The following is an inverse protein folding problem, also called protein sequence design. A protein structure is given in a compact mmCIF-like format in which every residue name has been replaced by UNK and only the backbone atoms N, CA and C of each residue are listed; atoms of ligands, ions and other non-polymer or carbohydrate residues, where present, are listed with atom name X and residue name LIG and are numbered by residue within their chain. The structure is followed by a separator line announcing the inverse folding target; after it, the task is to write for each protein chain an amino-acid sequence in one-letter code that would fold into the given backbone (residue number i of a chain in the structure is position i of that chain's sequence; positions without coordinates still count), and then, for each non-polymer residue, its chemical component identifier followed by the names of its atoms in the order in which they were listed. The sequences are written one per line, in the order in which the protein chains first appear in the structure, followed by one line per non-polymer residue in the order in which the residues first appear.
data_IF_779793750274
#
_entry.id   IF_779793750274
#
_cell.length_a   1.000
_cell.length_b   1.000
_cell.length_c   1.000
_cell.angle_alpha   90.00
_cell.angle_beta   90.00
_cell.angle_gamma   90.00
#
_symmetry.space_group_name_H-M   'P 1'
#
loop_
_entity.id
_entity.type
_entity.pdbx_description
1 polymer ?
#
# COMPACT_ATOMS: atom_id res chain seq x y z
N UNK A 1 -9.37 17.61 -2.43
CA UNK A 1 -9.59 16.74 -2.94
C UNK A 1 -10.84 15.86 -2.01
N UNK A 2 -11.56 14.99 -3.10
CA UNK A 2 -12.22 13.89 -2.28
C UNK A 2 -11.73 12.67 -3.10
N UNK A 3 -11.10 11.32 -1.96
CA UNK A 3 -10.91 10.35 -2.81
C UNK A 3 -11.97 9.52 -2.07
N UNK A 4 -12.39 8.62 -3.54
CA UNK A 4 -13.29 7.54 -3.01
C UNK A 4 -12.57 5.77 -2.45
N UNK A 5 -12.89 5.28 -1.31
CA UNK A 5 -12.33 3.95 -1.46
C UNK A 5 -13.18 2.51 -2.36
N UNK A 6 -11.95 2.11 -3.48
CA UNK A 6 -12.96 1.51 -3.92
C UNK A 6 -12.83 0.31 -3.67
N UNK A 7 -11.57 -0.23 -3.10
CA UNK A 7 -11.55 -1.99 -1.77
C UNK A 7 -10.23 -1.56 -0.93
N UNK A 8 -10.72 -2.55 -0.45
CA UNK A 8 -9.59 -2.93 0.66
C UNK A 8 -9.11 -4.38 1.30
N UNK A 9 -8.26 -4.52 1.00
CA UNK A 9 -7.95 -6.29 0.68
C UNK A 9 -6.92 -6.11 2.34
N UNK A 10 -7.09 -7.57 3.27
CA UNK A 10 -6.55 -7.53 3.89
C UNK A 10 -6.01 -8.88 4.10
N UNK A 11 -4.43 -8.81 4.23
CA UNK A 11 -4.07 -10.13 3.77
C UNK A 11 -2.74 -10.92 5.17
N UNK A 12 -3.60 -11.58 5.67
CA UNK A 12 -2.71 -12.24 7.04
C UNK A 12 -1.30 -12.98 6.21
N UNK A 13 -0.16 -13.06 6.82
CA UNK A 13 1.15 -13.73 6.19
C UNK A 13 1.25 -15.26 7.02
N UNK A 14 -0.07 -15.86 7.30
CA UNK A 14 -0.03 -17.24 7.80
C UNK A 14 0.21 -18.46 6.91
N UNK A 15 -0.07 -18.00 5.80
CA UNK A 15 -0.20 -18.79 4.07
C UNK A 15 1.45 -19.40 4.13
N UNK A 16 2.37 -19.58 4.83
CA UNK A 16 3.45 -20.11 5.03
C UNK A 16 3.97 -20.70 5.26
N UNK A 17 3.37 -21.26 6.85
CA UNK A 17 4.57 -21.77 7.59
C UNK A 17 5.04 -23.29 7.25
N UNK A 18 5.98 -23.00 6.30
CA UNK A 18 7.07 -23.92 6.23
C UNK A 18 7.91 -23.73 7.54
N UNK A 19 7.70 -24.59 8.76
CA UNK A 19 8.28 -25.39 10.02
C UNK A 19 10.11 -25.00 9.61
N UNK A 20 10.36 -23.55 10.31
CA UNK A 20 12.06 -23.65 10.16
C UNK A 20 12.01 -22.09 10.06
N UNK A 21 11.67 -21.20 9.19
CA UNK A 21 12.39 -19.53 9.16
C UNK A 21 11.18 -18.31 8.78
N UNK A 22 10.64 -18.38 10.29
CA UNK A 22 9.71 -16.76 10.57
C UNK A 22 10.58 -15.44 10.00
N UNK A 23 11.30 -15.38 9.97
CA UNK A 23 12.23 -14.51 10.00
C UNK A 23 12.59 -13.91 8.37
N UNK A 24 12.25 -15.12 7.33
CA UNK A 24 12.43 -14.40 6.17
C UNK A 24 11.36 -14.17 5.37
N UNK A 25 10.40 -14.20 6.09
CA UNK A 25 9.14 -14.11 5.31
C UNK A 25 8.86 -12.55 4.97
N UNK A 26 8.68 -11.61 5.91
CA UNK A 26 9.05 -10.28 6.12
C UNK A 26 10.14 -9.69 5.38
N UNK A 27 10.97 -10.10 4.98
CA UNK A 27 12.50 -9.57 4.19
C UNK A 27 11.67 -10.19 2.57
N UNK A 28 11.33 -11.00 2.17
CA UNK A 28 10.60 -11.42 1.28
C UNK A 28 9.19 -10.69 0.59
N UNK A 29 8.35 -10.25 1.57
CA UNK A 29 7.44 -9.46 1.54
C UNK A 29 8.17 -8.02 0.55
N UNK A 30 8.75 -7.43 1.67
CA UNK A 30 9.37 -6.03 1.67
C UNK A 30 10.07 -6.23 0.00
N UNK A 31 10.75 -7.26 -0.18
CA UNK A 31 11.49 -7.83 -1.69
C UNK A 31 10.05 -7.69 -2.64
N UNK A 32 8.92 -7.92 -3.07
CA UNK A 32 8.27 -8.25 -3.39
C UNK A 32 7.38 -6.76 -3.55
N UNK A 33 6.70 -6.13 -2.63
CA UNK A 33 6.54 -4.77 -2.55
C UNK A 33 7.83 -3.88 -3.38
N UNK A 34 8.85 -3.71 -2.68
CA UNK A 34 9.67 -3.30 -3.93
C UNK A 34 9.67 -3.56 -5.40
N UNK A 35 9.40 -4.69 -5.92
CA UNK A 35 9.49 -5.46 -7.28
C UNK A 35 7.95 -5.04 -8.13
N UNK A 36 7.03 -4.87 -7.35
CA UNK A 36 5.44 -4.01 -7.85
C UNK A 36 5.61 -2.54 -7.95
N UNK A 37 6.28 -2.25 -6.58
CA UNK A 37 6.33 -0.45 -6.31
C UNK A 37 7.22 -0.36 -8.28
N UNK A 38 7.87 -1.15 -8.60
CA UNK A 38 9.01 -0.19 -9.65
C UNK A 38 7.76 -0.81 -10.81
N UNK A 39 7.37 -1.41 -10.99
CA UNK A 39 6.68 -1.80 -11.96
C UNK A 39 4.79 -1.54 -11.98
N UNK A 40 4.63 -0.86 -10.95
CA UNK A 40 3.06 -0.60 -11.00
C UNK A 40 3.31 1.03 -10.30
N UNK A 41 2.88 1.81 -11.46
CA UNK A 41 2.58 3.19 -11.50
C UNK A 41 0.96 3.74 -10.36
N UNK A 42 1.10 4.65 -9.41
CA UNK A 42 0.10 4.67 -8.77
C UNK A 42 0.22 3.96 -7.50
N UNK A 43 0.93 3.50 -7.11
CA UNK A 43 1.52 2.67 -5.53
C UNK A 43 2.07 2.85 -5.14
N UNK A 44 1.70 3.23 -4.01
CA UNK A 44 2.46 4.08 -2.93
C UNK A 44 2.69 2.98 -1.47
N UNK A 45 3.68 3.11 -1.14
CA UNK A 45 3.69 2.08 0.41
C UNK A 45 4.08 3.10 1.15
N UNK A 46 3.22 2.94 2.16
CA UNK A 46 3.31 3.89 3.60
C UNK A 46 4.50 3.34 4.33
N UNK A 47 5.64 4.35 4.95
CA UNK A 47 7.05 3.75 5.80
C UNK A 47 7.44 2.75 5.16
N UNK A 48 7.18 2.72 3.79
CA UNK A 48 8.51 2.13 3.05
C UNK A 48 10.14 1.32 3.92
N UNK A 49 10.61 2.29 4.07
CA UNK A 49 11.85 2.79 5.14
C UNK A 49 12.08 2.43 6.90
N UNK A 50 11.19 2.59 7.26
CA UNK A 50 10.48 2.28 8.36
C UNK A 50 10.19 0.53 8.56
N UNK A 51 9.72 0.25 7.45
CA UNK A 51 9.41 -1.35 7.17
C UNK A 51 10.67 -2.06 7.49
N UNK A 52 11.02 -1.15 6.06
CA UNK A 52 13.29 -2.01 5.93
C UNK A 52 13.52 -2.32 7.04
N UNK A 53 13.77 -0.96 7.91
CA UNK A 53 15.05 -0.68 9.41
C UNK A 53 14.16 -1.74 10.22
N UNK A 54 12.86 -2.00 10.54
CA UNK A 54 12.09 -2.36 11.47
C UNK A 54 12.25 -4.59 10.69
N UNK A 55 12.41 -4.32 9.86
CA UNK A 55 12.42 -6.02 9.13
C UNK A 55 14.40 -6.68 9.11
N UNK A 56 14.64 -4.93 9.08
CA UNK A 56 16.54 -5.53 9.30
C UNK A 56 16.62 -5.82 11.02
N UNK A 57 16.07 -5.06 11.65
CA UNK A 57 16.15 -5.01 13.29
C UNK A 57 15.94 -6.01 14.23
N UNK A 58 14.52 -6.52 13.53
CA UNK A 58 14.37 -8.33 14.16
C UNK A 58 13.89 -9.17 13.40
N UNK A 59 15.25 -9.61 13.00
CA UNK A 59 14.89 -10.63 11.94
C UNK A 59 14.72 -12.23 12.68
N UNK A 60 14.82 -11.87 14.13
CA UNK A 60 14.02 -12.97 14.67
C UNK A 60 13.21 -12.94 15.89
N UNK A 61 11.79 -12.08 15.00
CA UNK A 61 10.73 -11.87 16.54
C UNK A 61 9.35 -11.50 14.96
N UNK A 62 8.72 -12.22 15.41
CA UNK A 62 7.42 -12.30 14.88
C UNK A 62 6.62 -10.45 14.79
N UNK A 63 6.69 -10.06 13.91
CA UNK A 63 6.05 -8.51 13.64
C UNK A 63 4.56 -8.53 13.31
N UNK A 64 4.23 -7.33 13.46
CA UNK A 64 2.36 -7.09 12.75
C UNK A 64 2.05 -7.63 11.35
N UNK A 65 1.48 -8.53 11.14
CA UNK A 65 1.34 -9.58 9.86
C UNK A 65 0.55 -9.03 9.06
N UNK A 66 -0.41 -8.18 9.37
CA UNK A 66 -1.84 -8.07 8.25
C UNK A 66 -1.11 -7.15 7.39
N UNK A 67 -0.92 -7.33 6.62
CA UNK A 67 -0.62 -6.31 5.09
C UNK A 67 -2.02 -5.94 4.29
N UNK A 68 -2.42 -4.45 4.56
CA UNK A 68 -3.43 -3.97 3.71
C UNK A 68 -2.97 -3.16 2.42
N UNK A 69 -3.93 -3.69 1.22
CA UNK A 69 -3.88 -2.64 0.26
C UNK A 69 -5.48 -2.65 0.17
N UNK A 70 -5.36 -1.15 0.12
CA UNK A 70 -6.25 0.39 -0.40
C UNK A 70 -6.71 0.81 -1.66
N UNK A 71 -7.33 0.58 -2.45
CA UNK A 71 -7.26 1.43 -3.27
C UNK A 71 -8.16 2.78 -3.85
N UNK A 72 -7.37 3.65 -3.96
CA UNK A 72 -8.61 4.71 -3.59
C UNK A 72 -8.75 5.45 -5.28
N UNK A 73 -10.01 6.18 -5.53
CA UNK A 73 -9.87 6.49 -6.87
C UNK A 73 -10.64 8.36 -6.36
N UNK A 74 -10.32 9.18 -7.26
CA UNK A 74 -10.42 10.61 -7.08
C UNK A 74 -10.76 11.11 -8.30
N UNK A 75 -11.92 12.11 -8.60
CA UNK A 75 -12.27 12.74 -10.11
C UNK A 75 -11.02 13.65 -10.77
N UNK A 76 -9.78 13.57 -9.97
CA UNK A 76 -8.98 14.82 -10.61
C UNK A 76 -8.48 14.20 -11.72
N UNK A 77 -7.89 15.13 -12.76
CA UNK A 77 -7.48 14.72 -14.05
C UNK A 77 -6.16 15.89 -14.00
N UNK A 78 -5.34 14.71 -14.78
CA UNK A 78 -3.40 16.12 -14.80
C UNK A 78 -3.81 16.83 -15.94
N UNK A 79 -3.00 17.78 -15.68
CA UNK A 79 -3.35 18.90 -16.50
C UNK A 79 -2.76 18.29 -17.90
N UNK A 80 -3.14 18.85 -19.43
CA UNK A 80 -3.47 18.53 -20.63
C UNK A 80 -4.10 16.90 -20.90
N UNK A 81 -4.85 16.40 -19.92
CA UNK A 81 -5.77 15.72 -20.22
C UNK A 81 -7.04 16.08 -20.39
N UNK A 82 -7.72 15.36 -21.81
CA UNK A 82 -8.73 15.89 -21.72
C UNK A 82 -10.01 14.70 -21.91
N UNK A 83 -9.24 13.74 -21.88
CA UNK A 83 -10.54 12.15 -21.95
C UNK A 83 -11.09 12.53 -20.52
N UNK A 84 -12.28 11.82 -20.63
CA UNK A 84 -12.81 11.31 -19.18
C UNK A 84 -12.40 10.15 -18.48
N UNK A 85 -12.28 10.32 -17.21
CA UNK A 85 -11.54 9.39 -16.44
C UNK A 85 -11.30 10.07 -14.70
N UNK A 86 -10.65 9.70 -13.77
CA UNK A 86 -10.21 9.44 -13.18
C UNK A 86 -8.99 8.77 -12.42
N UNK A 87 -8.64 9.37 -11.39
CA UNK A 87 -7.58 8.96 -10.84
C UNK A 87 -7.43 7.88 -9.61
N UNK A 88 -6.65 6.81 -9.70
CA UNK A 88 -6.24 5.91 -9.31
C UNK A 88 -4.80 6.15 -8.32
N UNK A 89 -4.89 5.41 -6.74
CA UNK A 89 -3.68 5.71 -5.79
C UNK A 89 -4.13 3.89 -5.32
N UNK A 90 -3.37 3.31 -5.08
CA UNK A 90 -2.98 2.13 -4.44
C UNK A 90 -2.14 2.43 -3.34
N UNK A 91 -2.62 2.21 -1.71
CA UNK A 91 -2.05 2.69 -0.61
C UNK A 91 -1.49 0.81 -0.46
N UNK A 92 -0.51 0.73 0.12
CA UNK A 92 0.20 -0.69 0.94
C UNK A 92 0.66 -0.40 2.42
N UNK A 93 0.02 -1.22 3.52
CA UNK A 93 0.84 -1.08 4.64
C UNK A 93 0.75 -2.04 5.16
N UNK A 94 1.34 -2.17 6.32
CA UNK A 94 1.34 -2.77 7.51
C UNK A 94 0.57 -2.62 8.41
N UNK A 95 -0.50 -3.35 8.87
CA UNK A 95 -1.11 -2.53 9.98
C UNK A 95 -0.98 -3.14 11.49
N UNK A 96 -0.86 -1.88 12.30
CA UNK A 96 -0.42 -2.35 13.68
C UNK A 96 -2.00 -3.35 14.21
N UNK A 97 -1.67 -3.90 15.13
CA UNK A 97 -2.27 -4.85 16.18
C UNK A 97 -3.32 -4.22 17.13
N UNK A 98 -4.35 -3.90 16.99
CA UNK A 98 -5.31 -3.02 17.48
C UNK A 98 -5.46 -1.61 16.97
N UNK A 99 -5.34 -0.92 15.96
CA UNK A 99 -5.29 0.16 15.54
C UNK A 99 -7.05 -0.26 14.28
N UNK A 100 -7.33 0.88 14.23
CA UNK A 100 -8.63 1.02 12.73
C UNK A 100 -7.77 0.92 11.79
N UNK A 101 -7.96 0.03 10.64
CA UNK A 101 -7.36 0.09 9.59
C UNK A 101 -7.91 1.94 8.73
N UNK A 102 -9.19 1.96 9.07
CA UNK A 102 -10.05 2.71 8.09
C UNK A 102 -9.78 4.35 8.71
N UNK A 103 -9.47 4.53 10.14
CA UNK A 103 -8.70 5.50 10.55
C UNK A 103 -7.25 5.51 10.36
N UNK A 104 -6.44 4.92 10.76
CA UNK A 104 -5.18 4.86 9.75
C UNK A 104 -5.24 5.08 8.21
N UNK A 105 -5.82 4.53 7.70
CA UNK A 105 -5.84 4.53 6.15
C UNK A 105 -6.54 6.51 5.54
N UNK A 106 -6.99 6.79 6.29
CA UNK A 106 -7.07 8.36 6.26
C UNK A 106 -6.19 9.24 7.05
N UNK A 107 -5.57 8.78 8.03
CA UNK A 107 -3.99 9.73 8.65
C UNK A 107 -3.19 9.37 7.45
N UNK A 108 -2.87 8.39 6.86
CA UNK A 108 -1.82 8.11 5.59
C UNK A 108 -2.25 9.00 4.54
N UNK A 109 -3.48 8.77 4.09
CA UNK A 109 -4.18 9.82 2.92
C UNK A 109 -4.16 11.53 2.75
N UNK A 110 -4.21 11.97 3.88
CA UNK A 110 -4.01 13.14 4.58
C UNK A 110 -2.83 13.75 4.35
N UNK A 111 -1.71 12.63 4.54
CA UNK A 111 -0.22 13.32 4.48
C UNK A 111 0.45 12.90 3.17
N UNK A 112 -0.66 12.63 1.51
CA UNK A 112 0.06 12.34 0.67
C UNK A 112 -0.28 13.78 0.08
N UNK A 113 1.15 13.67 -1.20
CA UNK A 113 0.94 14.46 -2.44
C UNK A 113 0.06 13.68 -3.18
N UNK A 114 -1.01 13.53 -3.52
CA UNK A 114 -1.73 12.98 -4.33
C UNK A 114 -1.43 13.09 -6.22
N UNK A 115 -1.22 14.01 -6.28
CA UNK A 115 -0.91 14.90 -7.71
C UNK A 115 0.57 14.04 -7.96
N UNK A 116 1.22 13.88 -7.53
CA UNK A 116 2.81 13.33 -7.73
C UNK A 116 2.53 11.67 -7.38
N UNK A 117 1.76 10.92 -6.96
CA UNK A 117 1.33 9.78 -6.39
C UNK A 117 0.39 8.79 -7.41
N UNK A 118 -0.38 9.64 -7.64
CA UNK A 118 -1.68 8.84 -8.42
C UNK A 118 -1.59 8.68 -9.76
N UNK A 119 -1.98 7.60 -10.66
CA UNK A 119 -2.10 7.42 -11.86
C UNK A 119 -3.61 8.05 -12.41
N UNK A 120 -3.74 8.94 -13.45
CA UNK A 120 -4.35 8.69 -13.93
C UNK A 120 -5.19 7.06 -15.22
N UNK A 121 -6.15 6.75 -14.80
CA UNK A 121 -7.00 6.30 -15.22
C UNK A 121 -8.07 6.59 -16.27
N UNK A 122 -8.11 6.45 -17.84
CA UNK A 122 -9.35 7.23 -18.83
C UNK A 122 -10.27 5.70 -18.65
N UNK A 123 -11.67 6.47 -18.41
CA UNK A 123 -12.99 6.00 -18.37
C UNK A 123 -13.03 5.22 -19.97
N UNK A 124 -12.85 3.85 -20.21
CA UNK A 124 -12.68 3.31 -21.39
C UNK A 124 -14.25 2.69 -21.07
N UNK A 125 -15.28 2.93 -22.48
CA UNK A 125 -16.54 2.23 -21.95
C UNK A 125 -16.49 1.11 -23.12
#
# INVERSE_FOLDING_TARGET
MHAELRGLNMSDDLEGMIEGTPYLHRRFRVMQLEKQLAKTPGMYVHDLDGIRADAAARVDTWLPRIRVHARLSAPWCPDGVTDPGHSELSVVWFQRAGDDPFGRLAEIVRSLDWTALARFEADFD
#
